data_IF_068768817124
#
_entry.id   IF_068768817124
#
_cell.length_a   1.000
_cell.length_b   1.000
_cell.length_c   1.000
_cell.angle_alpha   90.00
_cell.angle_beta   90.00
_cell.angle_gamma   90.00
#
_symmetry.space_group_name_H-M   'P 1'
#
loop_
_entity.id
_entity.type
_entity.pdbx_description
1 polymer ?
#
# COMPACT_ATOMS: atom_id res chain seq x y z
N UNK A 1 15.25 51.73 -17.67
CA UNK A 1 15.51 50.80 -17.13
C UNK A 1 14.94 50.10 -15.99
N UNK A 2 14.25 50.47 -15.43
CA UNK A 2 13.14 49.91 -14.04
C UNK A 2 11.98 49.13 -14.61
N UNK A 3 11.38 49.78 -15.61
CA UNK A 3 10.38 48.72 -16.05
C UNK A 3 10.68 47.56 -16.89
N UNK A 4 12.12 47.54 -17.57
CA UNK A 4 12.54 46.11 -18.48
C UNK A 4 12.86 45.06 -17.12
N UNK A 5 13.37 45.37 -16.15
CA UNK A 5 13.85 44.65 -15.01
C UNK A 5 12.75 43.64 -14.45
N UNK A 6 11.31 44.82 -14.42
CA UNK A 6 9.94 43.96 -13.78
C UNK A 6 9.39 42.95 -14.76
N UNK A 7 9.31 43.34 -16.12
CA UNK A 7 8.99 42.60 -17.20
C UNK A 7 9.25 41.19 -16.86
N UNK A 8 11.43 40.97 -17.21
CA UNK A 8 12.24 39.95 -16.84
C UNK A 8 12.01 38.95 -16.17
N UNK A 9 11.72 39.50 -14.42
CA UNK A 9 11.55 38.60 -13.14
C UNK A 9 9.98 38.26 -13.52
N UNK A 10 9.10 39.07 -14.15
CA UNK A 10 7.65 37.89 -14.22
C UNK A 10 7.53 37.18 -14.80
N UNK A 11 8.55 36.87 -16.18
CA UNK A 11 8.50 35.97 -17.31
C UNK A 11 9.22 34.77 -17.00
N UNK A 12 10.53 35.10 -15.77
CA UNK A 12 10.91 34.02 -15.20
C UNK A 12 10.07 33.70 -13.81
N UNK A 13 9.69 33.91 -13.45
CA UNK A 13 8.60 33.43 -12.37
C UNK A 13 7.49 32.49 -12.92
N UNK A 14 7.15 32.96 -14.06
CA UNK A 14 5.83 32.85 -15.05
C UNK A 14 6.91 31.55 -15.76
N UNK A 15 8.21 30.85 -16.56
CA UNK A 15 8.90 30.29 -17.01
C UNK A 15 8.93 28.90 -15.21
N UNK A 16 9.26 29.36 -14.56
CA UNK A 16 9.33 28.30 -13.50
C UNK A 16 8.02 27.94 -13.10
N UNK A 17 7.14 28.33 -12.78
CA UNK A 17 5.91 27.94 -12.52
C UNK A 17 5.63 26.70 -13.88
N UNK A 18 6.02 26.83 -14.95
CA UNK A 18 5.40 26.01 -16.39
C UNK A 18 6.75 24.58 -16.11
N UNK A 19 7.60 25.11 -15.78
CA UNK A 19 8.71 23.50 -15.37
C UNK A 19 8.19 23.08 -14.08
N UNK A 20 7.21 23.00 -13.49
CA UNK A 20 6.74 22.18 -12.17
C UNK A 20 6.71 21.43 -12.80
N UNK A 21 7.52 19.92 -12.15
CA UNK A 21 7.03 18.50 -12.80
C UNK A 21 6.04 18.35 -12.30
N UNK A 22 4.87 17.89 -13.28
CA UNK A 22 3.66 17.31 -13.52
C UNK A 22 4.07 16.25 -12.69
N UNK A 23 3.58 15.68 -11.24
CA UNK A 23 3.66 13.90 -11.27
C UNK A 23 3.24 13.37 -12.31
N UNK A 24 4.79 12.14 -12.89
CA UNK A 24 4.02 11.40 -13.97
C UNK A 24 3.60 10.42 -13.03
N UNK A 25 2.20 10.79 -13.07
CA UNK A 25 1.02 9.28 -13.12
C UNK A 25 1.50 8.37 -13.45
N UNK A 26 1.51 7.38 -12.72
CA UNK A 26 1.54 6.14 -13.42
C UNK A 26 0.08 5.65 -14.34
N UNK A 27 0.02 5.39 -15.72
CA UNK A 27 -0.87 5.05 -16.54
C UNK A 27 -1.90 4.11 -16.09
N UNK A 28 -3.37 4.01 -15.72
CA UNK A 28 -4.00 2.96 -15.23
C UNK A 28 -3.41 1.89 -15.92
N UNK A 29 -3.49 0.66 -15.57
CA UNK A 29 -2.86 -0.49 -16.50
C UNK A 29 -4.18 -1.81 -16.01
N UNK A 30 -4.31 -2.81 -17.17
CA UNK A 30 -5.53 -3.73 -17.00
C UNK A 30 -4.78 -5.07 -17.01
N UNK A 31 -5.81 -5.70 -16.16
CA UNK A 31 -5.33 -6.86 -15.42
C UNK A 31 -6.62 -8.08 -15.68
N UNK A 32 -6.65 -9.20 -16.69
CA UNK A 32 -7.62 -10.31 -16.61
C UNK A 32 -7.80 -11.14 -15.32
N UNK A 33 -8.69 -11.28 -14.76
CA UNK A 33 -9.25 -12.10 -13.65
C UNK A 33 -10.82 -12.86 -14.41
N UNK A 34 -9.96 -13.72 -15.01
CA UNK A 34 -11.53 -15.22 -15.41
C UNK A 34 -11.41 -14.21 -16.49
N UNK A 35 -12.85 -14.07 -17.05
CA UNK A 35 -13.39 -13.26 -18.18
C UNK A 35 -13.63 -11.75 -18.15
N UNK A 36 -13.02 -11.27 -16.83
CA UNK A 36 -13.47 -10.24 -16.62
C UNK A 36 -12.18 -9.02 -16.40
N UNK A 37 -12.21 -7.83 -17.17
CA UNK A 37 -10.56 -6.89 -17.24
C UNK A 37 -10.78 -5.91 -15.94
N UNK A 38 -10.15 -6.08 -15.21
CA UNK A 38 -9.83 -5.00 -13.89
C UNK A 38 -8.83 -3.82 -14.60
N UNK A 39 -9.38 -2.75 -14.31
CA UNK A 39 -8.61 -1.80 -14.27
C UNK A 39 -7.86 -1.18 -13.23
N UNK A 40 -6.55 -0.91 -13.07
CA UNK A 40 -5.49 -1.10 -12.22
C UNK A 40 -4.74 -0.02 -12.02
N UNK A 41 -4.58 0.93 -11.16
CA UNK A 41 -3.50 1.94 -10.93
C UNK A 41 -2.52 1.86 -10.15
N UNK A 42 -1.53 2.32 -10.18
CA UNK A 42 0.13 2.58 -9.11
C UNK A 42 -0.22 3.53 -8.49
N UNK A 43 -0.50 4.06 -7.20
CA UNK A 43 -0.66 4.63 -6.19
C UNK A 43 1.09 6.04 -6.98
N UNK A 44 0.80 7.33 -6.71
CA UNK A 44 1.77 8.15 -6.43
C UNK A 44 2.96 8.23 -5.86
N UNK A 45 4.32 7.91 -6.13
CA UNK A 45 5.57 7.57 -5.77
C UNK A 45 5.74 6.39 -5.56
N UNK A 46 5.13 5.07 -6.43
CA UNK A 46 5.23 3.81 -6.51
C UNK A 46 5.70 3.45 -7.39
N UNK A 47 6.34 2.31 -8.16
CA UNK A 47 6.48 2.24 -9.85
C UNK A 47 6.22 0.75 -8.95
N UNK A 48 5.42 0.24 -10.34
CA UNK A 48 4.65 -1.42 -10.77
C UNK A 48 6.24 -2.20 -10.54
N UNK A 49 6.76 -2.56 -9.49
CA UNK A 49 8.01 -3.21 -9.62
C UNK A 49 7.42 -4.95 -10.75
N UNK A 50 6.34 -5.16 -10.44
CA UNK A 50 6.22 -6.86 -11.18
C UNK A 50 6.33 -6.40 -12.60
N UNK A 51 5.77 -5.03 -12.76
CA UNK A 51 6.33 -5.19 -14.59
C UNK A 51 7.30 -5.14 -15.14
N UNK A 52 8.52 -5.11 -14.27
CA UNK A 52 9.77 -4.88 -14.80
C UNK A 52 10.17 -6.16 -15.52
N UNK A 53 9.66 -7.85 -14.88
CA UNK A 53 10.15 -8.78 -15.34
C UNK A 53 11.56 -8.98 -14.67
N UNK A 54 11.67 -8.48 -13.48
CA UNK A 54 12.96 -8.67 -12.47
C UNK A 54 12.51 -10.16 -11.84
N UNK A 55 13.46 -11.28 -11.96
CA UNK A 55 13.03 -12.26 -11.00
C UNK A 55 12.97 -11.94 -9.34
N UNK A 56 14.09 -10.83 -9.24
CA UNK A 56 14.06 -10.97 -7.72
C UNK A 56 13.41 -9.84 -6.96
N UNK A 57 12.53 -9.31 -8.11
CA UNK A 57 11.23 -8.18 -7.46
C UNK A 57 10.40 -9.42 -7.23
N UNK A 58 9.80 -10.38 -8.34
CA UNK A 58 8.98 -11.75 -8.25
C UNK A 58 8.81 -12.03 -6.65
N UNK A 59 10.49 -13.05 -6.55
CA UNK A 59 10.15 -13.35 -5.54
C UNK A 59 10.25 -12.83 -4.53
N UNK A 60 10.76 -11.44 -3.85
CA UNK A 60 10.42 -10.35 -3.04
C UNK A 60 8.93 -10.03 -2.97
N UNK A 61 8.01 -10.25 -4.12
CA UNK A 61 6.43 -10.09 -3.83
C UNK A 61 5.56 -11.45 -3.60
N UNK A 62 6.48 -12.22 -4.17
CA UNK A 62 5.64 -13.94 -3.63
C UNK A 62 6.22 -14.31 -2.56
N UNK A 63 7.28 -13.85 -1.69
CA UNK A 63 7.80 -14.42 0.02
C UNK A 63 7.03 -13.10 0.71
N UNK A 64 6.41 -11.91 -0.17
CA UNK A 64 5.46 -11.20 0.98
C UNK A 64 3.86 -11.25 0.84
N UNK A 65 3.48 -12.47 -0.08
CA UNK A 65 2.11 -12.81 -0.27
C UNK A 65 2.19 -14.11 -0.07
N UNK A 66 1.10 -14.57 0.74
CA UNK A 66 0.25 -15.75 0.84
C UNK A 66 0.53 -16.49 -0.43
N UNK A 67 0.94 -17.76 -0.71
CA UNK A 67 0.71 -18.72 -1.75
C UNK A 67 -1.02 -18.94 -2.30
N UNK A 68 -2.08 -19.14 -1.37
CA UNK A 68 -2.89 -19.00 -2.11
C UNK A 68 -3.66 -17.71 -3.18
N UNK A 69 -2.76 -16.32 -2.89
CA UNK A 69 -3.47 -15.49 -3.73
C UNK A 69 -2.24 -15.06 -4.77
N UNK A 70 -2.81 -14.84 -5.85
CA UNK A 70 -2.32 -14.49 -7.49
C UNK A 70 -2.26 -13.07 -7.04
N UNK A 71 -0.61 -12.48 -7.07
CA UNK A 71 -0.48 -10.90 -7.41
C UNK A 71 -1.03 -10.32 -8.38
N UNK A 72 -1.34 -9.16 -8.64
CA UNK A 72 -2.31 -8.28 -9.58
C UNK A 72 -1.67 -7.33 -9.76
N UNK A 73 -0.46 -6.58 -8.67
CA UNK A 73 0.08 -5.52 -8.86
C UNK A 73 1.08 -5.51 -7.00
N UNK A 74 2.58 -5.17 -7.32
CA UNK A 74 3.31 -5.30 -6.47
C UNK A 74 4.48 -4.23 -6.63
N UNK A 75 3.48 -2.73 -5.78
CA UNK A 75 4.26 -1.81 -5.92
C UNK A 75 5.24 -1.21 -4.66
N UNK A 76 6.76 -1.35 -5.10
CA UNK A 76 7.76 -0.37 -4.16
C UNK A 76 7.76 0.91 -4.74
N UNK A 77 8.46 2.06 -3.44
CA UNK A 77 9.05 3.40 -3.56
C UNK A 77 9.48 3.42 -4.89
N UNK A 78 9.41 4.96 -5.64
CA UNK A 78 10.41 5.14 -6.76
C UNK A 78 11.80 5.02 -6.32
N UNK A 79 12.17 5.48 -5.03
CA UNK A 79 13.22 5.67 -4.41
C UNK A 79 13.63 4.00 -4.09
N UNK A 80 13.43 3.16 -3.92
CA UNK A 80 13.09 1.66 -3.63
C UNK A 80 13.81 1.37 -5.18
N UNK A 81 12.52 1.76 -6.17
CA UNK A 81 12.61 1.29 -7.62
C UNK A 81 13.96 1.34 -7.80
N UNK A 82 14.34 2.69 -8.16
CA UNK A 82 15.73 3.22 -8.32
C UNK A 82 17.26 2.41 -7.79
N UNK A 83 16.95 2.17 -6.35
CA UNK A 83 17.74 1.34 -5.58
C UNK A 83 18.38 0.26 -5.94
N UNK A 84 16.69 -1.09 -6.31
CA UNK A 84 16.98 -2.24 -7.06
C UNK A 84 17.56 -2.10 -8.32
N UNK A 85 17.12 -1.22 -8.90
CA UNK A 85 17.31 -0.82 -10.61
C UNK A 85 19.30 -0.97 -10.84
N UNK A 86 20.08 -0.33 -9.72
CA UNK A 86 20.98 -0.24 -10.13
C UNK A 86 22.07 -1.13 -8.88
N UNK A 87 21.17 -2.42 -8.42
CA UNK A 87 21.79 -3.42 -8.12
C UNK A 87 21.84 -3.19 -6.30
N UNK A 88 21.42 -1.70 -5.54
CA UNK A 88 21.31 -1.36 -4.13
C UNK A 88 20.59 -2.15 -3.29
N UNK A 89 20.71 -2.43 -2.28
CA UNK A 89 19.80 -2.95 -1.44
C UNK A 89 18.26 -2.46 -1.35
N UNK A 90 16.99 -2.68 -1.42
CA UNK A 90 15.88 -1.63 -1.26
C UNK A 90 15.60 -1.08 0.67
N UNK A 91 15.23 -0.05 1.17
CA UNK A 91 14.83 -0.04 2.35
C UNK A 91 13.39 -0.71 2.30
N UNK A 92 12.55 -0.80 1.55
CA UNK A 92 11.32 -1.52 1.47
C UNK A 92 10.87 -0.56 2.83
N UNK A 93 10.81 0.44 3.21
CA UNK A 93 9.89 1.10 3.85
C UNK A 93 8.82 1.53 3.97
N UNK A 94 8.34 1.81 2.44
CA UNK A 94 7.03 1.15 2.07
C UNK A 94 6.65 0.77 1.02
N UNK A 95 5.22 -0.24 0.72
CA UNK A 95 5.65 -0.41 -0.46
C UNK A 95 3.86 -1.04 -0.21
N UNK A 96 3.10 -1.69 -1.57
CA UNK A 96 1.81 -1.67 -1.98
C UNK A 96 1.62 -3.34 -2.56
N UNK A 97 0.27 -3.82 -2.14
CA UNK A 97 0.09 -5.43 -3.10
C UNK A 97 -1.14 -5.21 -2.78
N UNK A 98 -1.62 -5.76 -4.66
CA UNK A 98 -3.07 -5.85 -4.85
C UNK A 98 -2.88 -7.52 -5.20
N UNK A 99 -4.07 -8.26 -4.42
CA UNK A 99 -4.16 -9.37 -4.99
C UNK A 99 -5.65 -10.02 -5.26
N UNK A 100 -5.92 -10.92 -5.62
CA UNK A 100 -6.88 -11.88 -5.68
C UNK A 100 -6.63 -13.26 -5.51
N UNK A 101 -7.71 -13.60 -4.25
CA UNK A 101 -7.49 -15.14 -3.57
C UNK A 101 -7.76 -16.18 -5.41
N UNK A 102 -6.51 -16.93 -5.53
CA UNK A 102 -6.64 -17.75 -6.59
C UNK A 102 -8.16 -19.06 -6.54
N UNK A 103 -8.66 -19.42 -5.32
CA UNK A 103 -9.58 -19.69 -5.77
C UNK A 103 -10.92 -19.20 -5.99
N UNK A 104 -10.80 -17.50 -6.14
CA UNK A 104 -11.83 -16.50 -6.39
C UNK A 104 -11.41 -15.92 -8.21
N UNK A 105 -10.11 -16.28 -8.66
CA UNK A 105 -9.90 -15.45 -9.74
C UNK A 105 -10.66 -15.73 -10.71
N UNK A 106 -11.11 -16.88 -10.79
CA UNK A 106 -12.30 -17.27 -12.38
C UNK A 106 -13.63 -17.27 -11.77
N UNK A 107 -14.24 -17.07 -10.55
CA UNK A 107 -15.32 -17.01 -10.16
C UNK A 107 -15.98 -15.98 -9.93
N UNK A 108 -17.13 -15.44 -10.48
CA UNK A 108 -18.07 -14.01 -10.30
C UNK A 108 -18.93 -14.75 -8.25
N UNK A 109 -17.90 -13.23 -7.92
CA UNK A 109 -18.49 -13.03 -6.39
C UNK A 109 -19.62 -12.44 -6.31
N UNK A 110 -20.40 -12.85 -6.00
CA UNK A 110 -22.20 -12.14 -5.85
C UNK A 110 -21.56 -10.97 -4.01
N UNK A 111 -22.56 -10.49 -4.25
CA UNK A 111 -22.60 -9.56 -3.14
C UNK A 111 -22.74 -10.26 -1.98
N UNK A 112 -23.01 -11.30 -1.98
CA UNK A 112 -23.30 -12.47 -0.75
C UNK A 112 -22.05 -13.65 -0.28
N UNK A 113 -21.82 -13.65 -1.32
CA UNK A 113 -20.13 -14.61 -1.35
C UNK A 113 -19.33 -13.41 -0.93
N UNK A 114 -19.35 -12.14 -0.97
CA UNK A 114 -18.15 -11.50 -0.56
C UNK A 114 -18.60 -10.96 0.87
N UNK A 115 -20.00 -10.82 1.23
CA UNK A 115 -19.62 -10.59 2.87
C UNK A 115 -19.11 -11.96 3.46
N UNK A 116 -19.66 -12.91 2.77
CA UNK A 116 -19.00 -14.28 3.46
C UNK A 116 -17.58 -14.41 3.57
N UNK A 117 -16.83 -13.47 2.02
CA UNK A 117 -15.05 -13.58 2.60
C UNK A 117 -15.04 -12.88 3.80
N UNK A 118 -15.46 -12.01 3.79
CA UNK A 118 -14.95 -10.46 4.36
C UNK A 118 -15.19 -11.13 5.78
N UNK A 119 -16.45 -12.13 5.92
CA UNK A 119 -16.74 -12.70 7.58
C UNK A 119 -15.42 -13.73 7.69
N UNK A 120 -14.61 -14.42 7.05
CA UNK A 120 -13.63 -15.36 6.90
C UNK A 120 -12.68 -14.65 7.57
N UNK A 121 -12.45 -13.26 6.53
CA UNK A 121 -10.91 -13.02 6.47
C UNK A 121 -10.78 -12.05 8.02
N UNK A 122 -12.10 -11.69 8.68
CA UNK A 122 -12.32 -10.81 9.70
C UNK A 122 -12.26 -11.67 10.88
N UNK A 123 -12.43 -12.50 10.97
CA UNK A 123 -12.85 -13.74 11.85
C UNK A 123 -11.81 -13.71 13.31
N UNK A 124 -10.48 -13.75 12.57
CA UNK A 124 -9.64 -13.52 14.10
C UNK A 124 -8.78 -12.33 14.20
N UNK A 125 -9.41 -11.01 13.68
CA UNK A 125 -8.54 -10.31 13.46
C UNK A 125 -8.75 -9.27 14.89
N UNK A 126 -9.96 -9.60 15.66
CA UNK A 126 -10.04 -9.35 17.08
C UNK A 126 -11.43 -7.88 16.46
N UNK A 127 -11.56 -7.12 17.66
CA UNK A 127 -12.23 -5.36 17.34
C UNK A 127 -11.34 -4.96 17.45
N UNK A 128 -11.49 -3.69 16.44
CA UNK A 128 -10.83 -2.29 16.65
C UNK A 128 -10.84 -1.36 18.29
N UNK A 129 -9.46 -1.02 17.78
CA UNK A 129 -9.49 -0.22 18.68
C UNK A 129 -10.10 1.09 18.64
N UNK A 130 -10.45 1.99 19.67
CA UNK A 130 -10.47 3.41 19.38
C UNK A 130 -9.34 4.50 19.93
N UNK A 131 -8.51 3.81 20.66
CA UNK A 131 -7.31 4.44 21.17
C UNK A 131 -6.38 5.03 19.55
N UNK A 132 -6.05 6.30 20.13
CA UNK A 132 -5.37 6.99 18.73
C UNK A 132 -3.62 7.00 19.11
N UNK A 133 -3.24 6.54 20.67
CA UNK A 133 -1.82 5.84 20.93
C UNK A 133 -1.15 4.70 20.12
N UNK A 134 -1.07 4.54 19.31
CA UNK A 134 -0.92 2.84 18.41
C UNK A 134 0.55 2.64 19.04
N UNK A 135 1.42 3.42 19.52
CA UNK A 135 2.77 2.89 20.17
C UNK A 135 2.52 2.15 20.85
N UNK A 136 1.64 2.94 22.17
CA UNK A 136 1.22 2.17 23.18
C UNK A 136 0.66 0.81 23.39
N UNK A 137 -0.36 1.08 21.82
CA UNK A 137 -1.32 -0.16 22.08
C UNK A 137 -0.20 -1.68 21.15
N UNK A 138 0.81 -1.10 20.45
CA UNK A 138 1.51 -1.72 19.67
C UNK A 138 3.04 -2.57 20.66
N UNK A 139 3.43 -1.77 21.69
CA UNK A 139 4.23 -2.15 22.97
C UNK A 139 3.54 -3.24 23.79
N UNK A 140 2.22 -3.17 24.19
CA UNK A 140 1.95 -4.01 25.07
C UNK A 140 1.31 -5.38 23.99
N UNK A 141 1.08 -5.50 22.77
CA UNK A 141 0.87 -6.38 21.61
C UNK A 141 1.88 -7.45 21.89
N UNK A 142 2.26 -9.14 21.86
CA UNK A 142 3.35 -9.88 21.68
C UNK A 142 4.18 -9.49 20.14
N UNK A 143 5.11 -9.83 20.04
CA UNK A 143 5.84 -9.38 19.20
C UNK A 143 5.62 -10.78 17.71
N UNK A 144 5.40 -9.78 16.57
CA UNK A 144 4.92 -10.54 15.47
C UNK A 144 3.59 -10.67 15.29
N UNK A 145 2.91 -10.39 16.28
CA UNK A 145 1.17 -11.09 16.10
C UNK A 145 0.47 -9.33 15.52
N UNK A 146 -0.45 -9.31 14.36
CA UNK A 146 -0.54 -8.21 13.79
C UNK A 146 -1.82 -7.85 15.13
N UNK A 147 -2.37 -6.61 15.40
CA UNK A 147 -3.75 -5.57 16.03
C UNK A 147 -4.56 -4.81 15.08
N UNK A 148 -5.67 -5.22 15.22
CA UNK A 148 -6.16 -4.20 14.44
C UNK A 148 -6.27 -3.23 14.73
N UNK A 149 -5.82 -2.23 14.39
CA UNK A 149 -6.00 -0.63 15.05
C UNK A 149 -7.26 0.27 14.79
N UNK A 150 -7.55 0.05 13.37
CA UNK A 150 -9.24 1.16 13.58
C UNK A 150 -9.84 0.41 12.62
N UNK A 151 -11.13 0.16 12.24
CA UNK A 151 -11.85 0.38 10.91
C UNK A 151 -11.55 1.37 10.46
N UNK A 152 -11.59 1.52 8.91
CA UNK A 152 -11.36 3.13 7.83
C UNK A 152 -12.88 3.13 7.44
N UNK A 153 -13.42 1.98 6.76
CA UNK A 153 -14.33 2.10 5.71
C UNK A 153 -14.76 1.06 5.89
N UNK A 154 -16.21 0.82 5.59
CA UNK A 154 -17.39 -0.68 5.49
C UNK A 154 -18.66 -0.22 4.69
N UNK A 155 -18.76 -0.95 3.78
CA UNK A 155 -19.91 -1.23 2.73
C UNK A 155 -20.25 -1.89 1.81
N UNK A 156 -21.32 -2.10 1.41
CA UNK A 156 -21.66 -3.69 0.78
C UNK A 156 -20.54 -4.15 0.06
N UNK A 157 -19.52 -3.44 -0.66
CA UNK A 157 -18.51 -3.77 -1.65
C UNK A 157 -17.55 -3.56 -1.42
N UNK A 158 -17.14 -3.23 -0.07
CA UNK A 158 -15.98 -2.88 0.62
C UNK A 158 -15.65 -2.86 2.07
N UNK A 159 -14.66 -3.34 2.65
CA UNK A 159 -14.45 -3.25 3.79
C UNK A 159 -13.05 -2.97 4.20
N UNK A 160 -12.46 -1.95 4.99
CA UNK A 160 -10.55 -1.47 4.56
C UNK A 160 -10.73 -0.77 6.20
N UNK A 161 -9.52 -1.82 6.68
CA UNK A 161 -9.30 -1.55 8.28
C UNK A 161 -7.63 -1.50 8.34
N UNK A 162 -7.12 -1.30 9.77
CA UNK A 162 -5.87 -0.76 10.12
C UNK A 162 -5.27 -1.73 10.74
N UNK A 163 -4.17 -2.07 10.53
CA UNK A 163 -3.38 -2.88 11.40
C UNK A 163 -2.01 -2.78 12.10
N UNK A 164 -1.22 -3.09 12.79
CA UNK A 164 0.08 -3.06 13.13
C UNK A 164 0.53 -3.97 14.00
N UNK A 165 1.78 -4.01 13.67
CA UNK A 165 2.75 -5.39 14.59
C UNK A 165 3.89 -4.72 15.11
N UNK A 166 4.33 -5.24 15.69
CA UNK A 166 6.01 -4.62 16.77
C UNK A 166 6.94 -5.83 16.04
N UNK A 167 7.82 -6.12 15.61
CA UNK A 167 9.09 -6.40 15.48
C UNK A 167 10.20 -6.48 16.28
N UNK A 168 10.81 -7.29 17.11
CA UNK A 168 12.14 -7.24 17.69
C UNK A 168 13.56 -6.00 16.88
N UNK A 169 14.07 -5.46 17.70
CA UNK A 169 14.67 -4.65 16.92
C UNK A 169 16.32 -6.01 17.14
N UNK A 170 17.03 -5.38 16.07
CA UNK A 170 18.50 -6.29 15.94
C UNK A 170 19.24 -6.75 17.56
N UNK A 171 18.92 -7.93 17.86
CA UNK A 171 20.29 -7.93 18.73
C UNK A 171 21.78 -7.24 18.28
N UNK A 172 22.11 -6.69 19.07
CA UNK A 172 23.76 -6.39 18.90
C UNK A 172 24.35 -7.81 19.39
N UNK A 173 25.35 -8.26 18.35
CA UNK A 173 26.31 -9.11 18.73
C UNK A 173 27.59 -8.73 19.26
N UNK A 174 27.81 -7.38 19.78
CA UNK A 174 28.92 -7.17 20.65
C UNK A 174 28.61 -7.00 22.41
N UNK A 175 29.14 -7.44 22.99
CA UNK A 175 29.13 -6.76 24.02
C UNK A 175 29.61 -5.26 24.44
N UNK A 176 28.39 -4.78 25.31
CA UNK A 176 28.64 -3.40 25.33
C UNK A 176 27.51 -2.23 24.45
N UNK A 177 27.54 -2.21 23.19
CA UNK A 177 26.97 -2.38 22.24
C UNK A 177 25.11 -2.68 22.37
N UNK A 178 24.18 -1.38 22.58
CA UNK A 178 22.98 -1.59 22.94
C UNK A 178 21.99 -2.15 21.52
N UNK A 179 21.40 -2.98 21.67
CA UNK A 179 20.76 -3.20 21.11
C UNK A 179 19.58 -2.74 20.44
N UNK A 180 19.22 -2.22 18.90
CA UNK A 180 18.35 -1.78 18.32
C UNK A 180 16.79 -1.61 18.91
N UNK A 181 16.17 -0.22 18.81
CA UNK A 181 14.89 -0.43 19.24
C UNK A 181 13.87 -1.19 18.36
N UNK A 182 12.60 -1.47 19.33
CA UNK A 182 11.89 -2.22 18.69
C UNK A 182 11.46 -1.80 17.49
N UNK A 183 11.38 -2.30 16.46
CA UNK A 183 10.37 -1.66 15.04
C UNK A 183 9.17 -2.38 14.54
N UNK A 184 8.11 -1.18 14.37
CA UNK A 184 6.87 -1.20 13.95
C UNK A 184 6.50 -1.21 12.57
N UNK A 185 5.16 -1.67 12.02
CA UNK A 185 4.62 -1.77 10.67
C UNK A 185 3.45 -1.60 10.88
N UNK A 186 2.93 -0.10 10.13
CA UNK A 186 1.74 -0.77 10.05
C UNK A 186 1.13 -1.23 8.43
N UNK A 187 0.09 -1.47 8.57
CA UNK A 187 -0.93 -2.05 7.14
C UNK A 187 -2.11 -1.51 7.07
N UNK A 188 -2.65 -1.14 5.66
CA UNK A 188 -3.95 -1.20 5.38
C UNK A 188 -4.70 -2.51 5.02
N UNK A 189 -5.36 -2.81 4.99
CA UNK A 189 -5.83 -3.93 3.87
C UNK A 189 -7.70 -3.54 3.42
N UNK A 190 -7.83 -3.91 2.33
CA UNK A 190 -8.79 -3.11 1.67
C UNK A 190 -9.19 -4.34 0.95
N UNK A 191 -10.76 -5.30 1.65
CA UNK A 191 -10.92 -5.73 0.75
C UNK A 191 -12.46 -5.05 -0.33
N UNK A 192 -12.32 -5.65 -1.68
CA UNK A 192 -13.24 -4.97 -2.26
C UNK A 192 -13.33 -5.94 -3.15
N UNK A 193 -15.04 -5.37 -3.80
CA UNK A 193 -16.05 -6.00 -4.76
C UNK A 193 -15.84 -5.00 -6.01
N UNK A 194 -14.81 -5.39 -7.06
CA UNK A 194 -14.95 -4.62 -7.96
C UNK A 194 -15.02 -5.39 -8.92
N UNK A 195 -16.77 -5.18 -10.33
CA UNK A 195 -17.09 -6.55 -10.98
C UNK A 195 -16.94 -7.55 -10.62
N UNK A 196 -17.83 -7.88 -9.54
CA UNK A 196 -17.71 -9.18 -9.35
C UNK A 196 -16.63 -9.78 -9.23
N UNK A 197 -15.67 -9.54 -9.34
CA UNK A 197 -14.34 -9.92 -8.68
C UNK A 197 -13.41 -9.73 -7.13
N UNK A 198 -13.38 -10.46 -6.42
CA UNK A 198 -12.74 -10.00 -5.25
C UNK A 198 -11.64 -10.08 -5.29
N UNK A 199 -11.22 -8.85 -4.43
CA UNK A 199 -9.56 -7.73 -4.66
C UNK A 199 -9.17 -7.94 -3.19
N UNK A 200 -8.69 -8.18 -2.42
CA UNK A 200 -7.35 -7.18 -1.56
C UNK A 200 -6.35 -6.72 -1.86
N UNK A 201 -6.41 -5.07 -1.52
CA UNK A 201 -4.93 -4.50 -1.51
C UNK A 201 -4.80 -4.31 0.26
N UNK A 202 -3.33 -4.07 0.25
CA UNK A 202 -2.60 -4.13 0.80
C UNK A 202 -1.99 -2.89 1.02
N UNK A 203 -1.28 -1.36 1.80
CA UNK A 203 -0.18 -0.56 2.01
C UNK A 203 0.78 -0.92 3.74
N UNK A 204 1.80 -1.14 2.99
CA UNK A 204 2.39 -0.91 4.52
C UNK A 204 3.33 -0.11 4.15
N UNK A 205 3.87 0.60 5.54
CA UNK A 205 4.75 1.58 6.27
C UNK A 205 5.28 1.29 7.51
N UNK A 206 6.55 1.32 7.95
CA UNK A 206 7.39 1.43 8.85
C UNK A 206 6.52 2.47 9.61
N UNK A 207 6.40 2.65 11.08
CA UNK A 207 5.76 3.04 12.04
C UNK A 207 6.40 4.04 12.83
N UNK A 208 7.24 5.45 12.68
CA UNK A 208 7.95 6.35 13.36
C UNK A 208 7.23 7.41 13.80
N UNK A 209 5.98 7.58 13.61
CA UNK A 209 4.95 8.84 14.22
C UNK A 209 3.72 8.50 13.83
N UNK A 210 2.81 9.20 14.20
CA UNK A 210 1.68 9.32 13.77
C UNK A 210 1.32 10.15 12.44
N UNK A 211 2.41 10.46 11.73
CA UNK A 211 2.00 11.37 10.54
C UNK A 211 1.89 9.91 9.67
N UNK A 212 2.59 9.15 9.95
CA UNK A 212 2.61 7.38 9.03
C UNK A 212 1.50 6.79 8.92
N UNK A 213 0.82 6.61 10.09
CA UNK A 213 -0.88 6.36 10.51
C UNK A 213 -1.81 7.54 9.32
N UNK A 214 -1.32 8.43 9.61
CA UNK A 214 -2.39 9.36 8.37
C UNK A 214 -1.79 9.20 7.25
N UNK A 215 -0.78 8.71 6.85
CA UNK A 215 -0.42 8.68 5.40
C UNK A 215 -1.13 7.88 4.92
N UNK A 216 -0.36 6.74 5.48
CA UNK A 216 -1.29 5.74 5.34
C UNK A 216 -2.88 5.56 5.08
N UNK A 217 -3.53 5.91 5.70
CA UNK A 217 -5.30 6.64 5.43
C UNK A 217 -5.01 6.96 3.99
N UNK A 218 -4.85 8.07 4.40
CA UNK A 218 -5.15 9.11 3.38
C UNK A 218 -4.76 8.46 1.71
N UNK A 219 -3.41 7.79 1.45
CA UNK A 219 -2.96 6.69 0.68
C UNK A 219 -3.92 5.60 0.15
N UNK A 220 -4.67 5.25 1.57
CA UNK A 220 -5.45 4.16 1.09
C UNK A 220 -6.94 4.82 0.60
N UNK A 221 -7.33 5.63 1.29
CA UNK A 221 -8.95 6.31 0.72
C UNK A 221 -8.56 6.47 -1.02
N UNK A 222 -7.46 7.27 -1.38
CA UNK A 222 -7.16 7.95 -2.51
C UNK A 222 -7.18 6.48 -3.36
N UNK A 223 -6.14 5.76 -3.34
CA UNK A 223 -5.87 4.67 -4.09
C UNK A 223 -7.45 3.73 -4.15
N UNK A 224 -8.58 3.47 -3.33
CA UNK A 224 -9.21 2.97 -3.77
C UNK A 224 -10.31 3.99 -4.20
N UNK A 225 -10.72 4.86 -3.95
CA UNK A 225 -11.18 6.06 -4.46
C UNK A 225 -10.97 6.25 -5.95
N UNK A 226 -9.52 5.94 -7.00
CA UNK A 226 -9.49 5.91 -7.76
C UNK A 226 -9.81 4.38 -8.45
N UNK A 227 -9.22 3.49 -7.97
CA UNK A 227 -9.80 1.82 -8.59
C UNK A 227 -11.00 2.08 -8.76
N UNK A 228 -12.08 2.59 -7.49
CA UNK A 228 -13.32 2.38 -8.26
C UNK A 228 -13.90 2.93 -8.95
N UNK A 229 -13.26 4.67 -9.31
CA UNK A 229 -13.52 5.09 -10.16
C UNK A 229 -12.82 4.44 -11.66
N UNK A 230 -11.86 3.79 -11.88
CA UNK A 230 -11.71 3.38 -13.06
C UNK A 230 -12.59 2.31 -13.18
N UNK A 231 -13.51 1.49 -12.53
CA UNK A 231 -13.55 0.31 -12.79
C UNK A 231 -15.49 0.24 -12.89
N UNK A 232 -16.01 1.71 -13.06
CA UNK A 232 -17.39 2.56 -12.95
C UNK A 232 -18.28 1.81 -14.29
N UNK A 233 -17.58 1.57 -15.46
CA UNK A 233 -17.98 1.02 -16.53
C UNK A 233 -17.23 -0.31 -17.13
#
# INVERSE_FOLDING_TARGET
MARLCAVVAVLAALAALLLAPAPALAAPFAVQLGDTRIALDTPPGFSDAAATGSPSVLELAESLTSASNRILLFGITDADFRRFSVGDTPEMGRYLIAVTPRALERYYVSPKDFERYVADVTRDLGKPTQDMDYRKLLDAAPTGRPVVLAELRREPALLSFMQGARFPGRESRFIGVPDDPAQYLLSTTTLLLLRDRALSLSIYTGYASPQDAEWLRATTQRWVEELQRLNRF
#
